data_IF_953831278878
#
_entry.id   IF_953831278878
#
_cell.length_a   1.000
_cell.length_b   1.000
_cell.length_c   1.000
_cell.angle_alpha   90.00
_cell.angle_beta   90.00
_cell.angle_gamma   90.00
#
_symmetry.space_group_name_H-M   'P 1'
#
loop_
_entity.id
_entity.type
_entity.pdbx_description
1 polymer ?
#
# COMPACT_ATOMS: atom_id res chain seq x y z
N UNK A 1 -30.96 4.74 -2.75
CA UNK A 1 -29.63 5.56 -1.61
C UNK A 1 -28.84 5.88 -2.85
N UNK A 2 -28.52 7.06 -2.36
CA UNK A 2 -27.63 7.78 -2.84
C UNK A 2 -26.41 7.86 -2.45
N UNK A 3 -25.14 7.61 -3.07
CA UNK A 3 -23.41 7.81 -2.98
C UNK A 3 -22.83 9.12 -3.80
N UNK A 4 -22.02 9.87 -3.60
CA UNK A 4 -21.38 10.38 -4.27
C UNK A 4 -19.71 10.60 -3.92
N UNK A 5 -18.91 10.35 -4.59
CA UNK A 5 -17.77 10.04 -4.74
C UNK A 5 -16.81 10.71 -5.99
N UNK A 6 -15.69 11.38 -4.66
CA UNK A 6 -14.68 11.47 -5.30
C UNK A 6 -12.88 11.50 -5.31
N UNK A 7 -12.23 11.39 -6.80
CA UNK A 7 -10.96 10.88 -7.01
C UNK A 7 -10.58 12.64 -7.23
N UNK A 8 -8.99 12.66 -6.85
CA UNK A 8 -8.08 13.89 -7.05
C UNK A 8 -7.37 13.40 -8.32
N UNK A 9 -7.39 13.45 -9.36
CA UNK A 9 -6.84 12.11 -10.52
C UNK A 9 -5.73 13.30 -10.47
N UNK A 10 -4.30 13.61 -10.12
CA UNK A 10 -3.08 14.05 -10.00
C UNK A 10 -3.70 15.59 -10.43
N UNK A 11 -4.68 15.64 -9.65
CA UNK A 11 -4.88 17.35 -9.57
C UNK A 11 -3.91 18.56 -9.33
N UNK A 12 -3.63 19.35 -10.38
CA UNK A 12 -2.71 20.48 -10.15
C UNK A 12 -3.32 21.44 -9.43
N UNK A 13 -3.08 21.72 -8.05
CA UNK A 13 -3.26 22.51 -7.29
C UNK A 13 -1.81 23.15 -6.40
N UNK A 14 -1.13 23.83 -6.70
CA UNK A 14 -0.03 24.21 -6.33
C UNK A 14 -0.61 25.33 -4.80
N UNK A 15 -1.33 25.46 -4.75
CA UNK A 15 -2.18 26.08 -3.57
C UNK A 15 -1.91 25.63 -2.57
N UNK A 16 -2.56 24.12 -2.37
CA UNK A 16 -2.79 23.42 -1.54
C UNK A 16 -1.38 22.88 -0.49
N UNK A 17 -1.83 22.89 0.82
CA UNK A 17 -1.02 21.97 1.81
C UNK A 17 -0.54 20.88 1.63
N UNK A 18 -1.59 19.92 0.88
CA UNK A 18 -0.38 18.41 0.72
C UNK A 18 0.21 18.35 -0.21
N UNK A 19 0.88 19.28 -0.86
CA UNK A 19 2.05 19.69 -1.16
C UNK A 19 3.12 18.83 -0.58
N UNK A 20 4.14 17.88 -1.12
CA UNK A 20 4.50 17.13 -0.76
C UNK A 20 5.68 16.60 -1.32
N UNK A 21 5.27 16.30 -2.83
CA UNK A 21 6.45 15.99 -3.78
C UNK A 21 7.74 16.67 -4.42
N UNK A 22 7.73 18.06 -4.01
CA UNK A 22 8.81 18.68 -3.54
C UNK A 22 9.32 19.30 -3.02
N UNK A 23 9.61 18.61 -1.71
CA UNK A 23 9.74 18.83 0.14
C UNK A 23 11.38 18.63 -0.21
N UNK A 24 12.42 17.74 -1.39
CA UNK A 24 13.56 17.18 -1.42
C UNK A 24 14.46 18.98 -1.83
N UNK A 25 14.07 20.03 -1.78
CA UNK A 25 15.13 21.16 -2.17
C UNK A 25 14.76 22.02 -0.52
N UNK A 26 15.82 21.26 0.27
CA UNK A 26 16.25 21.48 1.01
C UNK A 26 16.03 22.56 2.46
N UNK A 27 15.11 21.97 2.86
CA UNK A 27 14.77 22.75 4.58
C UNK A 27 14.46 21.44 5.41
N UNK A 28 15.09 20.72 5.74
CA UNK A 28 14.95 19.38 6.78
C UNK A 28 15.75 20.05 8.04
N UNK A 29 15.06 21.28 8.69
CA UNK A 29 15.45 21.41 9.69
C UNK A 29 14.69 22.55 10.32
N UNK A 30 13.95 22.69 11.68
CA UNK A 30 13.05 23.36 12.18
C UNK A 30 11.86 23.38 11.59
N UNK A 31 10.41 23.60 12.38
CA UNK A 31 8.72 23.72 12.09
C UNK A 31 8.37 24.94 11.18
N UNK A 32 9.73 25.48 10.79
CA UNK A 32 8.67 26.88 9.97
C UNK A 32 7.68 26.72 8.87
N UNK A 33 7.55 27.73 8.44
CA UNK A 33 6.16 27.52 7.96
C UNK A 33 6.48 27.40 6.11
N UNK A 34 5.19 26.95 5.62
CA UNK A 34 6.07 25.96 4.02
C UNK A 34 6.83 27.17 3.67
N UNK A 35 7.92 26.67 2.46
CA UNK A 35 8.52 27.83 1.79
C UNK A 35 8.07 28.45 0.56
N UNK A 36 7.94 29.80 0.76
CA UNK A 36 7.55 29.96 -0.28
C UNK A 36 7.38 29.56 -2.14
N UNK A 37 5.86 29.99 -2.38
CA UNK A 37 6.16 28.75 -3.50
C UNK A 37 6.87 29.87 -4.95
N UNK A 38 7.97 29.63 -5.14
CA UNK A 38 8.53 30.11 -6.16
C UNK A 38 8.10 29.62 -7.66
N UNK A 39 8.40 30.49 -8.69
CA UNK A 39 7.86 29.63 -9.98
C UNK A 39 8.23 28.19 -10.32
N UNK A 40 9.97 28.48 -10.20
CA UNK A 40 10.45 26.94 -10.33
C UNK A 40 10.09 26.19 -9.94
N UNK A 41 9.79 26.02 -8.37
CA UNK A 41 9.13 24.91 -7.69
C UNK A 41 7.96 24.64 -7.83
N UNK A 42 7.00 25.46 -8.44
CA UNK A 42 5.61 25.01 -8.88
C UNK A 42 5.86 24.34 -10.35
N UNK A 43 6.58 24.64 -11.07
CA UNK A 43 7.06 23.88 -12.66
C UNK A 43 7.58 21.91 -11.69
N UNK A 44 8.95 22.76 -11.12
CA UNK A 44 8.93 20.97 -10.88
C UNK A 44 8.08 20.30 -10.28
N UNK A 45 6.86 20.78 -9.39
CA UNK A 45 5.97 19.72 -8.42
C UNK A 45 5.14 19.70 -9.98
N UNK A 46 4.43 20.21 -10.87
CA UNK A 46 4.16 19.83 -12.57
C UNK A 46 4.68 18.49 -12.75
N UNK A 47 5.56 18.63 -13.37
CA UNK A 47 6.76 17.74 -13.88
C UNK A 47 6.88 16.47 -13.32
N UNK A 48 6.77 16.42 -11.71
CA UNK A 48 6.56 15.28 -11.23
C UNK A 48 5.18 14.68 -10.81
N UNK A 49 4.79 15.69 -10.61
CA UNK A 49 3.37 14.92 -10.44
C UNK A 49 2.48 14.44 -11.53
N UNK A 50 3.43 15.14 -12.45
CA UNK A 50 3.10 14.50 -14.41
C UNK A 50 4.05 13.59 -15.10
N UNK A 51 5.03 13.19 -14.27
CA UNK A 51 5.81 12.33 -14.67
C UNK A 51 5.31 11.27 -15.00
N UNK A 52 5.36 10.49 -16.29
CA UNK A 52 5.43 9.28 -16.91
C UNK A 52 5.34 8.08 -15.63
N UNK A 53 6.21 7.46 -15.36
CA UNK A 53 6.37 6.64 -14.74
C UNK A 53 5.31 6.82 -13.01
N UNK A 54 5.11 7.60 -12.48
CA UNK A 54 3.80 8.13 -11.58
C UNK A 54 2.21 7.66 -12.21
N UNK A 55 2.04 8.42 -13.07
CA UNK A 55 0.68 8.59 -14.04
C UNK A 55 0.86 7.48 -14.54
N UNK A 56 1.39 6.53 -15.67
CA UNK A 56 1.44 5.24 -16.14
C UNK A 56 0.74 4.05 -15.18
N UNK A 57 1.31 3.79 -13.91
CA UNK A 57 1.18 3.25 -12.74
C UNK A 57 -0.44 3.64 -12.37
N UNK A 58 -0.45 4.46 -11.95
CA UNK A 58 -1.93 5.50 -11.28
C UNK A 58 -3.24 5.15 -12.29
N UNK A 59 -3.08 5.43 -13.48
CA UNK A 59 -4.05 4.99 -14.80
C UNK A 59 -4.42 3.73 -14.60
N UNK A 60 -3.13 3.24 -14.87
CA UNK A 60 -3.20 1.33 -14.58
C UNK A 60 -4.62 1.15 -13.89
N UNK A 61 -3.96 1.68 -12.50
CA UNK A 61 -5.01 1.16 -10.67
C UNK A 61 -6.22 1.60 -11.21
N UNK A 62 -5.61 3.01 -11.32
CA UNK A 62 -7.49 3.50 -11.22
C UNK A 62 -8.67 2.96 -12.74
N UNK A 63 -8.10 2.91 -14.06
CA UNK A 63 -8.57 2.54 -14.98
C UNK A 63 -9.01 0.86 -14.87
N UNK A 64 -7.98 0.13 -14.34
CA UNK A 64 -7.72 -1.36 -14.74
C UNK A 64 -8.72 -2.08 -13.34
N UNK A 65 -8.52 -1.43 -12.20
CA UNK A 65 -9.14 -2.14 -10.80
C UNK A 65 -9.52 -0.93 -9.87
N UNK A 66 -9.88 -0.02 -10.25
CA UNK A 66 -10.69 1.35 -9.23
C UNK A 66 -12.35 1.69 -9.96
N UNK A 67 -12.23 1.37 -10.98
CA UNK A 67 -13.23 2.18 -11.62
C UNK A 67 -13.81 0.54 -11.81
N UNK A 68 -13.60 -0.56 -12.36
CA UNK A 68 -14.32 -1.56 -12.25
C UNK A 68 -15.02 -2.41 -10.80
N UNK A 69 -14.40 -2.00 -9.98
CA UNK A 69 -14.47 -2.14 -8.50
C UNK A 69 -15.17 -1.59 -8.08
N UNK A 70 -15.69 -0.32 -8.37
CA UNK A 70 -16.72 0.74 -7.88
C UNK A 70 -17.99 0.00 -8.74
N UNK A 71 -17.52 0.01 -10.01
CA UNK A 71 -18.98 -0.03 -10.96
C UNK A 71 -19.25 -1.61 -10.64
N UNK A 72 -18.73 -2.82 -10.28
CA UNK A 72 -18.88 -4.39 -9.65
C UNK A 72 -20.25 -3.65 -7.92
N UNK A 73 -19.31 -2.76 -7.08
CA UNK A 73 -19.98 -2.01 -6.09
C UNK A 73 -21.64 -1.43 -6.07
N UNK A 74 -21.55 -0.70 -7.46
CA UNK A 74 -22.42 0.55 -7.40
C UNK A 74 -23.88 -0.48 -8.14
N UNK A 75 -24.41 -1.57 -8.57
CA UNK A 75 -25.03 -1.97 -9.10
C UNK A 75 -25.94 -1.70 -8.51
N UNK A 76 -26.40 -1.65 -7.40
CA UNK A 76 -27.20 -2.01 -6.27
C UNK A 76 -27.99 -0.30 -6.22
N UNK A 77 -27.11 0.72 -6.37
CA UNK A 77 -26.98 1.83 -6.09
C UNK A 77 -27.06 2.91 -6.59
N UNK A 78 -27.84 3.95 -6.16
CA UNK A 78 -27.46 5.59 -7.18
C UNK A 78 -25.85 6.13 -6.41
N UNK A 79 -25.22 6.02 -7.77
CA UNK A 79 -23.35 6.36 -7.58
C UNK A 79 -23.47 7.45 -8.32
N UNK A 80 -22.66 8.80 -7.89
CA UNK A 80 -22.14 9.64 -8.65
C UNK A 80 -20.88 9.51 -8.44
N UNK A 81 -19.43 9.26 -9.14
CA UNK A 81 -18.18 9.15 -8.47
C UNK A 81 -17.53 10.37 -9.69
N UNK A 82 -17.14 11.85 -9.13
CA UNK A 82 -16.50 12.57 -9.70
C UNK A 82 -15.04 12.57 -9.67
N UNK A 83 -14.43 12.39 -10.95
CA UNK A 83 -13.17 12.99 -11.15
C UNK A 83 -12.79 14.15 -11.37
N UNK A 84 -12.07 15.18 -10.69
CA UNK A 84 -11.58 16.39 -10.91
C UNK A 84 -10.20 16.11 -10.94
N UNK A 85 -9.77 16.52 -11.96
CA UNK A 85 -8.24 16.83 -12.96
C UNK A 85 -8.15 18.09 -13.21
N UNK A 86 -7.16 18.18 -13.60
CA UNK A 86 -6.71 19.65 -14.45
C UNK A 86 -6.28 19.70 -15.93
N UNK A 87 -6.40 20.89 -16.36
CA UNK A 87 -6.34 20.96 -18.02
C UNK A 87 -5.27 20.70 -18.33
N UNK A 88 -4.34 21.08 -17.69
CA UNK A 88 -2.83 20.46 -18.07
C UNK A 88 -2.00 19.16 -17.88
N UNK A 89 -3.29 18.54 -17.26
CA UNK A 89 -2.86 17.02 -17.44
C UNK A 89 -2.76 16.30 -18.97
N UNK A 90 -1.94 15.49 -18.78
CA UNK A 90 -1.05 15.45 -20.67
C UNK A 90 -2.06 14.35 -21.10
N UNK A 91 -2.08 14.60 -22.24
CA UNK A 91 -3.40 14.86 -23.29
C UNK A 91 -3.48 13.16 -23.04
N UNK A 92 -2.77 12.32 -23.01
CA UNK A 92 -2.68 10.88 -23.02
C UNK A 92 -3.98 10.47 -22.00
N UNK A 93 -3.81 10.69 -20.65
CA UNK A 93 -4.69 10.97 -19.60
C UNK A 93 -6.09 11.14 -19.48
N UNK A 94 -5.72 12.60 -20.27
CA UNK A 94 -7.64 13.02 -20.23
C UNK A 94 -7.85 12.45 -21.64
N UNK A 95 -7.34 11.43 -22.50
CA UNK A 95 -8.24 10.53 -23.52
C UNK A 95 -8.87 9.19 -22.84
N UNK A 96 -7.98 8.86 -21.71
CA UNK A 96 -7.76 7.53 -20.96
C UNK A 96 -9.41 7.84 -20.52
N UNK A 97 -9.61 8.78 -19.57
CA UNK A 97 -10.36 9.74 -18.34
C UNK A 97 -11.60 9.44 -19.08
N UNK A 98 -11.16 10.21 -20.51
CA UNK A 98 -12.55 10.51 -21.18
C UNK A 98 -13.79 8.98 -21.97
N UNK A 99 -12.61 7.98 -22.47
CA UNK A 99 -12.80 6.80 -22.42
C UNK A 99 -14.00 6.16 -21.33
N UNK A 100 -13.26 5.91 -20.45
CA UNK A 100 -13.41 5.36 -18.97
C UNK A 100 -14.96 6.34 -18.87
N UNK A 101 -15.31 7.59 -18.65
CA UNK A 101 -16.50 8.24 -18.69
C UNK A 101 -17.68 7.62 -20.10
N UNK A 102 -16.79 7.14 -20.71
CA UNK A 102 -18.39 6.40 -21.94
C UNK A 102 -18.35 4.99 -21.75
N UNK A 103 -17.25 4.38 -20.53
CA UNK A 103 -17.69 3.39 -20.56
C UNK A 103 -18.36 3.29 -18.76
N UNK A 104 -18.26 3.89 -18.12
CA UNK A 104 -18.88 4.33 -16.69
C UNK A 104 -19.95 5.27 -16.44
N UNK A 105 -21.25 4.98 -16.58
CA UNK A 105 -22.18 6.39 -16.76
C UNK A 105 -22.31 7.05 -15.22
N UNK A 106 -21.49 5.96 -14.01
CA UNK A 106 -22.03 6.43 -12.96
C UNK A 106 -20.50 7.70 -12.84
N UNK A 107 -19.41 7.58 -13.50
CA UNK A 107 -17.65 8.50 -13.61
C UNK A 107 -18.41 10.28 -14.13
N UNK A 108 -18.51 11.24 -13.38
CA UNK A 108 -18.50 12.29 -14.23
C UNK A 108 -17.20 12.83 -13.93
N UNK A 109 -16.80 13.56 -15.13
CA UNK A 109 -15.42 14.41 -15.13
C UNK A 109 -15.88 15.65 -15.52
N UNK A 110 -14.20 15.99 -14.05
CA UNK A 110 -14.64 17.46 -13.62
C UNK A 110 -13.24 18.09 -13.59
N UNK A 111 -13.32 18.61 -14.98
CA UNK A 111 -12.02 19.15 -15.86
C UNK A 111 -12.17 20.94 -15.11
N UNK A 112 -11.07 21.09 -14.19
CA UNK A 112 -10.38 22.00 -13.96
C UNK A 112 -9.65 23.16 -14.48
N UNK A 113 -9.50 24.88 -14.19
CA UNK A 113 -8.29 24.85 -14.55
C UNK A 113 -7.74 24.85 -13.59
N UNK A 114 -5.92 25.02 -13.95
CA UNK A 114 -5.00 25.00 -12.92
C UNK A 114 -4.93 25.94 -11.79
N UNK A 115 -4.85 25.09 -10.76
CA UNK A 115 -4.78 25.66 -9.57
C UNK A 115 -6.49 25.81 -9.29
N UNK A 116 -7.31 25.31 -9.80
CA UNK A 116 -8.46 25.53 -9.13
C UNK A 116 -8.75 23.78 -8.12
N UNK A 117 -9.44 24.14 -7.58
CA UNK A 117 -10.22 22.99 -6.67
C UNK A 117 -11.12 22.47 -7.21
N UNK A 118 -11.49 21.23 -7.52
CA UNK A 118 -12.99 19.92 -8.16
C UNK A 118 -14.28 20.69 -7.82
N UNK A 119 -14.61 20.53 -8.37
CA UNK A 119 -16.27 20.69 -8.28
C UNK A 119 -16.95 20.73 -6.75
N UNK A 120 -17.59 21.66 -5.99
CA UNK A 120 -18.41 20.91 -4.65
C UNK A 120 -19.47 19.77 -5.14
N UNK A 121 -18.94 18.57 -4.27
CA UNK A 121 -19.77 17.58 -4.15
C UNK A 121 -20.89 18.08 -3.67
N UNK A 122 -21.69 18.74 -3.12
CA UNK A 122 -22.98 19.34 -2.82
C UNK A 122 -23.60 20.03 -3.83
N UNK A 123 -23.06 20.60 -4.68
CA UNK A 123 -23.68 21.32 -5.81
C UNK A 123 -24.35 20.29 -6.72
N UNK A 124 -23.69 18.80 -7.34
CA UNK A 124 -24.31 17.90 -7.66
C UNK A 124 -25.61 16.97 -7.06
N UNK A 125 -24.68 16.71 -5.76
CA UNK A 125 -25.95 15.93 -4.84
C UNK A 125 -26.86 16.60 -4.76
N UNK A 126 -27.31 17.97 -4.83
CA UNK A 126 -28.76 18.38 -4.59
C UNK A 126 -29.60 18.07 -5.68
N UNK A 127 -29.33 17.94 -7.11
CA UNK A 127 -30.28 17.10 -7.58
C UNK A 127 -30.62 15.86 -8.45
N UNK A 128 -29.42 15.20 -6.72
CA UNK A 128 -30.54 13.75 -6.93
C UNK A 128 -30.72 13.09 -5.33
N UNK A 129 -30.82 13.97 -4.38
CA UNK A 129 -31.92 13.67 -3.36
C UNK A 129 -32.53 14.52 -2.77
N UNK A 130 -33.70 14.50 -1.89
CA UNK A 130 -34.76 15.55 -1.45
C UNK A 130 -34.28 16.28 -0.33
N UNK A 131 -34.68 17.11 -0.16
CA UNK A 131 -34.67 18.24 1.14
C UNK A 131 -35.22 16.94 2.43
N UNK A 132 -34.14 16.52 3.35
CA UNK A 132 -34.19 15.95 4.27
C UNK A 132 -33.82 14.20 4.24
N UNK A 133 -33.31 13.97 2.84
CA UNK A 133 -32.54 12.71 2.42
C UNK A 133 -31.54 12.69 2.95
N UNK A 134 -31.07 11.35 3.64
CA UNK A 134 -29.62 11.09 3.83
C UNK A 134 -28.56 10.42 2.24
N UNK A 135 -27.91 11.35 2.15
CA UNK A 135 -26.97 10.40 1.21
C UNK A 135 -25.26 10.28 2.07
N UNK A 136 -24.46 9.41 1.41
CA UNK A 136 -23.30 8.77 1.15
C UNK A 136 -22.50 9.56 0.55
N UNK A 137 -21.03 10.93 1.00
CA UNK A 137 -20.11 11.41 0.93
C UNK A 137 -19.17 10.75 0.52
N UNK A 138 -18.10 10.18 -0.49
CA UNK A 138 -17.31 9.15 -0.02
C UNK A 138 -16.22 9.53 -0.83
N UNK A 139 -14.67 9.40 -0.22
CA UNK A 139 -13.58 9.50 -0.70
C UNK A 139 -12.23 8.69 -1.48
N UNK A 140 -11.92 8.69 -2.53
CA UNK A 140 -11.27 7.36 -3.02
C UNK A 140 -9.84 8.10 -3.38
N UNK A 141 -8.69 7.85 -3.22
CA UNK A 141 -7.95 7.99 -4.39
C UNK A 141 -7.20 7.60 -5.48
N UNK A 142 -6.70 7.39 -6.84
CA UNK A 142 -6.89 7.36 -7.66
C UNK A 142 -5.16 5.68 -7.73
N UNK A 143 -5.20 5.87 -6.84
CA UNK A 143 -4.27 4.59 -6.36
C UNK A 143 -4.89 2.85 -5.26
N UNK A 144 -6.20 3.79 -5.19
CA UNK A 144 -6.89 2.38 -4.21
C UNK A 144 -8.22 1.62 -4.49
N UNK A 145 -8.52 0.38 -3.90
CA UNK A 145 -9.60 0.14 -4.55
C UNK A 145 -10.27 -0.43 -3.67
N UNK A 146 -11.66 -0.26 -3.79
CA UNK A 146 -12.75 -0.19 -2.73
C UNK A 146 -13.22 -1.96 -2.80
N UNK A 147 -13.74 -2.39 -1.74
CA UNK A 147 -14.59 -3.84 -2.11
C UNK A 147 -15.79 -3.47 -2.83
N UNK A 148 -16.00 -4.77 -3.78
CA UNK A 148 -17.31 -5.31 -4.43
C UNK A 148 -18.77 -4.83 -3.42
N UNK A 149 -18.25 -4.86 -2.12
CA UNK A 149 -19.30 -5.07 -1.04
C UNK A 149 -19.76 -3.53 -0.56
N UNK A 150 -18.51 -2.29 -0.99
CA UNK A 150 -18.10 -1.12 -0.33
C UNK A 150 -19.50 -0.28 -0.45
N UNK A 151 -20.80 -0.07 -1.00
CA UNK A 151 -22.25 0.33 -0.49
C UNK A 151 -22.60 -0.57 -0.24
N UNK A 152 -22.69 -1.66 -0.31
CA UNK A 152 -24.16 -2.31 0.41
C UNK A 152 -23.51 -2.21 1.94
N UNK A 153 -22.16 -2.47 2.21
CA UNK A 153 -21.74 -2.64 3.79
C UNK A 153 -22.37 -1.11 4.01
N UNK A 154 -21.60 0.01 3.23
CA UNK A 154 -22.20 1.62 3.91
C UNK A 154 -23.80 2.02 3.86
N UNK A 155 -24.31 1.04 3.19
CA UNK A 155 -26.04 1.64 3.16
C UNK A 155 -26.18 1.33 4.54
N UNK A 156 -26.04 0.74 5.01
CA UNK A 156 -26.97 0.45 6.57
C UNK A 156 -26.30 2.01 7.08
N UNK A 157 -25.67 2.83 7.15
CA UNK A 157 -25.32 4.01 7.86
C UNK A 157 -25.49 5.43 7.11
N UNK A 158 -26.53 5.25 5.74
CA UNK A 158 -26.66 6.31 5.15
C UNK A 158 -28.22 6.73 5.74
N UNK A 159 -28.49 7.06 6.88
CA UNK A 159 -29.49 7.27 7.54
C UNK A 159 -29.93 9.21 8.14
N UNK A 160 -30.99 9.48 8.02
CA UNK A 160 -31.18 10.66 8.73
C UNK A 160 -30.38 10.82 10.10
N UNK A 161 -30.83 9.54 11.01
CA UNK A 161 -29.82 9.65 12.44
C UNK A 161 -28.25 9.61 12.74
N UNK A 162 -27.66 9.36 11.36
CA UNK A 162 -26.13 9.51 11.26
C UNK A 162 -25.54 10.79 10.59
N UNK A 163 -26.56 11.69 9.98
CA UNK A 163 -26.27 12.77 9.76
C UNK A 163 -24.66 13.64 10.00
N UNK A 164 -23.98 13.80 10.10
CA UNK A 164 -23.30 14.97 10.40
C UNK A 164 -21.78 13.53 10.92
N UNK A 165 -21.72 12.51 11.22
CA UNK A 165 -21.00 11.62 11.43
C UNK A 165 -20.07 11.05 9.75
N UNK A 166 -19.31 10.34 10.19
CA UNK A 166 -18.28 9.71 9.40
C UNK A 166 -18.29 8.07 9.97
N UNK A 167 -17.69 7.70 8.85
CA UNK A 167 -17.96 5.98 8.22
C UNK A 167 -16.92 5.28 7.71
N UNK A 168 -15.68 4.48 8.84
CA UNK A 168 -15.05 4.08 7.99
C UNK A 168 -14.58 2.43 8.24
N UNK A 169 -14.22 2.06 7.39
CA UNK A 169 -13.83 0.85 7.17
C UNK A 169 -12.12 0.43 7.06
N UNK A 170 -11.75 -0.18 8.78
CA UNK A 170 -10.75 0.02 8.99
C UNK A 170 -9.83 -0.85 8.35
N UNK A 171 -10.29 -2.05 8.36
CA UNK A 171 -9.88 -3.55 7.64
C UNK A 171 -10.16 -3.50 6.34
N UNK A 172 -8.36 -3.44 5.68
CA UNK A 172 -8.13 -3.54 4.21
C UNK A 172 -7.50 -4.63 4.04
N UNK A 173 -7.08 -4.80 3.22
CA UNK A 173 -6.15 -5.49 2.63
C UNK A 173 -4.17 -4.60 1.76
N UNK A 174 -3.80 -4.74 2.49
CA UNK A 174 -2.26 -4.15 1.72
C UNK A 174 -1.50 -5.20 0.75
N UNK A 175 -0.94 -5.08 -0.24
CA UNK A 175 0.52 -5.60 -0.93
C UNK A 175 1.16 -4.61 -1.67
N UNK A 176 2.42 -5.19 -1.93
CA UNK A 176 3.24 -4.40 -3.05
C UNK A 176 2.89 -4.74 -4.27
N UNK A 177 2.85 -3.55 -5.12
CA UNK A 177 2.36 -3.87 -6.51
C UNK A 177 4.19 -3.19 -7.06
N UNK A 178 4.54 -4.11 -8.19
CA UNK A 178 5.47 -4.28 -8.81
C UNK A 178 5.81 -5.14 -10.26
N UNK A 179 5.84 -4.39 -11.26
CA UNK A 179 5.61 -4.76 -12.07
C UNK A 179 4.37 -5.58 -12.92
N UNK A 180 3.35 -4.76 -12.55
CA UNK A 180 1.62 -5.47 -12.33
C UNK A 180 1.54 -6.53 -11.79
N UNK A 181 2.35 -6.66 -10.86
CA UNK A 181 2.13 -8.45 -10.04
C UNK A 181 2.37 -7.23 -8.22
N UNK A 182 1.15 -8.46 -7.41
CA UNK A 182 1.23 -7.95 -6.04
C UNK A 182 2.08 -9.36 -5.58
N UNK A 183 2.53 -8.36 -4.56
CA UNK A 183 3.19 -9.99 -3.55
C UNK A 183 2.63 -8.90 -2.29
N UNK A 184 3.52 -10.16 -0.87
CA UNK A 184 3.71 -9.67 0.55
C UNK A 184 1.86 -9.14 0.66
N UNK A 185 0.98 -9.52 0.38
CA UNK A 185 0.09 -9.59 1.24
C UNK A 185 -0.33 -9.12 2.50
N UNK A 186 -0.75 -8.31 3.25
CA UNK A 186 -1.09 -7.81 4.80
C UNK A 186 -2.55 -7.73 4.84
N UNK A 187 -3.09 -8.12 6.14
CA UNK A 187 -4.12 -7.88 6.54
C UNK A 187 -3.83 -6.60 7.16
N UNK A 188 -4.68 -5.14 7.01
CA UNK A 188 -3.87 -3.64 7.37
C UNK A 188 -5.51 -3.74 8.41
N UNK A 189 -5.09 -2.82 9.36
CA UNK A 189 -6.29 -2.56 10.56
C UNK A 189 -5.72 -0.95 10.66
N UNK A 190 -6.03 0.29 9.75
CA UNK A 190 -6.28 1.54 9.92
C UNK A 190 -7.43 2.37 10.03
N UNK A 191 -7.89 3.12 11.02
CA UNK A 191 -9.03 3.31 11.20
C UNK A 191 -8.86 5.22 10.69
N UNK A 192 -10.06 5.49 10.02
CA UNK A 192 -10.09 6.55 9.75
C UNK A 192 -9.28 7.23 8.22
N UNK A 193 -8.77 5.93 8.02
CA UNK A 193 -8.05 6.08 6.11
C UNK A 193 -8.87 6.87 5.30
N UNK A 194 -8.24 7.00 4.49
CA UNK A 194 -8.59 8.02 3.57
C UNK A 194 -9.16 6.72 2.22
N UNK A 195 -9.01 5.46 2.45
CA UNK A 195 -9.52 4.76 1.38
C UNK A 195 -11.58 4.62 1.75
N UNK A 196 -12.02 5.09 1.28
CA UNK A 196 -13.53 5.28 1.53
C UNK A 196 -14.11 5.45 2.39
N UNK A 197 -13.16 6.56 3.39
CA UNK A 197 -14.15 7.63 4.07
C UNK A 197 -15.18 7.97 3.77
N UNK A 198 -16.22 7.31 4.08
CA UNK A 198 -18.03 8.23 3.52
C UNK A 198 -17.86 9.06 5.14
N UNK A 199 -18.63 10.26 4.52
CA UNK A 199 -19.65 11.17 5.29
C UNK A 199 -21.10 11.28 5.36
N UNK A 200 -21.51 10.79 6.13
CA UNK A 200 -23.69 10.97 5.97
C UNK A 200 -23.78 12.50 6.15
N UNK A 201 -24.36 12.80 4.90
CA UNK A 201 -24.74 14.24 4.36
C UNK A 201 -26.17 14.46 4.68
N UNK A 202 -26.73 15.46 4.86
CA UNK A 202 -28.53 15.61 4.08
C UNK A 202 -28.46 17.01 4.13
N UNK A 203 -29.43 17.59 2.82
CA UNK A 203 -29.91 18.75 3.01
C UNK A 203 -31.05 18.89 3.93
N UNK A 204 -30.92 20.13 4.67
CA UNK A 204 -31.94 20.86 5.76
C UNK A 204 -32.63 21.30 5.22
N UNK A 205 -33.94 21.81 5.65
CA UNK A 205 -34.70 22.97 4.78
C UNK A 205 -34.02 23.98 4.53
N UNK A 206 -34.35 24.76 3.94
CA UNK A 206 -33.87 25.67 3.03
C UNK A 206 -32.42 25.46 2.41
N UNK A 207 -32.40 24.26 2.12
CA UNK A 207 -31.17 24.08 0.99
C UNK A 207 -29.72 23.55 1.60
N UNK A 208 -29.35 23.95 2.85
CA UNK A 208 -28.18 24.03 3.72
C UNK A 208 -27.65 22.40 4.10
N UNK A 209 -26.37 22.32 3.28
CA UNK A 209 -25.96 21.12 3.53
C UNK A 209 -25.70 20.86 5.29
N UNK A 210 -25.62 19.50 5.76
CA UNK A 210 -25.67 18.95 6.75
C UNK A 210 -24.26 18.15 6.69
N UNK A 211 -23.53 18.26 7.10
CA UNK A 211 -22.15 17.09 6.70
C UNK A 211 -21.22 17.12 8.13
N UNK A 212 -20.72 16.28 8.06
CA UNK A 212 -19.59 16.44 9.30
C UNK A 212 -18.78 17.59 9.31
N UNK A 213 -17.90 18.35 10.23
CA UNK A 213 -17.11 19.39 9.88
C UNK A 213 -15.65 18.80 9.02
N UNK A 214 -15.13 19.69 8.34
CA UNK A 214 -13.72 19.45 7.70
C UNK A 214 -12.50 19.36 8.36
N UNK A 215 -12.15 18.17 8.48
CA UNK A 215 -10.93 17.97 9.32
C UNK A 215 -9.97 16.98 8.44
N UNK A 216 -9.10 16.76 8.59
CA UNK A 216 -7.61 15.87 8.02
C UNK A 216 -8.28 14.44 8.23
N UNK A 217 -8.43 13.77 7.44
CA UNK A 217 -9.04 12.03 7.53
C UNK A 217 -8.78 11.16 8.84
N UNK A 218 -7.76 11.04 9.34
CA UNK A 218 -6.86 10.95 10.54
C UNK A 218 -7.24 11.35 12.02
N UNK A 219 -7.77 12.66 11.85
CA UNK A 219 -8.07 13.14 13.07
C UNK A 219 -9.88 13.71 13.26
N UNK A 220 -10.61 13.14 12.18
CA UNK A 220 -12.26 13.12 12.01
C UNK A 220 -12.34 12.96 13.06
N UNK A 221 -12.60 12.29 13.89
CA UNK A 221 -12.96 12.19 15.44
C UNK A 221 -13.03 13.08 16.31
N UNK A 222 -11.94 14.32 15.93
CA UNK A 222 -11.85 14.93 17.00
C UNK A 222 -12.71 16.65 16.36
N UNK A 223 -13.21 16.31 15.53
CA UNK A 223 -14.34 16.93 14.88
C UNK A 223 -15.81 17.05 14.19
N UNK A 224 -15.84 15.62 14.30
CA UNK A 224 -16.97 14.58 13.93
C UNK A 224 -17.43 13.50 14.87
N UNK A 225 -18.21 13.04 15.44
CA UNK A 225 -18.70 11.38 15.75
C UNK A 225 -18.13 10.58 14.64
N UNK A 226 -17.22 9.47 14.60
CA UNK A 226 -16.92 8.50 13.96
C UNK A 226 -17.29 7.11 14.02
N UNK A 227 -17.90 6.36 13.35
CA UNK A 227 -18.39 4.91 13.44
C UNK A 227 -17.27 4.32 12.39
N UNK A 228 -17.04 3.32 13.57
CA UNK A 228 -15.80 2.16 12.59
C UNK A 228 -16.28 1.08 12.69
N UNK A 229 -16.45 0.18 11.27
CA UNK A 229 -16.78 -0.96 10.69
C UNK A 229 -16.41 -1.55 10.23
N UNK A 230 -15.50 -2.24 11.01
CA UNK A 230 -14.23 -3.59 10.88
C UNK A 230 -14.80 -4.76 10.56
N UNK A 231 -15.88 -5.24 10.35
CA UNK A 231 -16.65 -6.87 10.22
C UNK A 231 -15.97 -7.15 9.07
N UNK A 232 -15.82 -5.97 8.00
CA UNK A 232 -15.75 -6.82 6.62
C UNK A 232 -14.30 -6.44 6.51
N UNK A 233 -13.74 -6.83 5.18
CA UNK A 233 -12.41 -5.88 4.38
C UNK A 233 -12.80 -4.55 3.24
N UNK A 234 -13.59 -3.51 3.65
CA UNK A 234 -12.94 -2.43 2.85
C UNK A 234 -12.91 -1.88 1.44
N UNK A 235 -10.91 -2.05 1.76
CA UNK A 235 -10.24 -1.88 0.55
C UNK A 235 -9.09 -2.54 -0.04
N UNK A 236 -8.54 -2.47 -0.70
CA UNK A 236 -7.45 -3.29 -1.18
C UNK A 236 -6.07 -1.78 -0.99
N UNK A 237 -5.06 -1.49 -0.95
CA UNK A 237 -3.68 -0.85 -1.21
C UNK A 237 -2.93 -1.62 -1.87
N UNK A 238 -2.36 -1.19 -2.96
CA UNK A 238 -1.32 -0.96 -3.28
C UNK A 238 0.32 0.02 -2.77
N UNK A 239 1.10 -0.69 -2.57
CA UNK A 239 2.29 -0.05 -1.77
C UNK A 239 3.27 -0.02 -3.59
N UNK A 240 3.77 0.52 -3.95
CA UNK A 240 4.61 0.96 -4.46
C UNK A 240 5.35 2.09 -4.40
N UNK A 241 6.84 2.22 -5.41
CA UNK A 241 8.24 2.63 -4.92
C UNK A 241 7.95 4.36 -5.86
N UNK A 242 6.96 4.44 -6.65
CA UNK A 242 6.25 5.75 -7.36
C UNK A 242 5.59 6.36 -5.95
N UNK A 243 5.02 6.09 -4.44
CA UNK A 243 3.90 6.56 -3.91
C UNK A 243 4.23 7.41 -2.91
N UNK A 244 3.68 9.02 -3.19
CA UNK A 244 4.06 9.88 -2.33
C UNK A 244 4.74 9.80 -0.76
N UNK A 245 4.04 8.46 -0.15
CA UNK A 245 4.89 8.32 1.06
C UNK A 245 5.82 7.55 1.48
N UNK A 246 6.46 6.67 0.05
CA UNK A 246 7.28 5.97 0.09
C UNK A 246 8.43 7.11 -0.24
N UNK A 247 7.80 7.95 -0.78
CA UNK A 247 8.95 9.03 -1.10
C UNK A 247 9.57 9.97 0.39
N UNK A 248 9.03 9.57 1.67
CA UNK A 248 9.16 10.30 2.56
C UNK A 248 10.50 9.85 2.95
N UNK A 249 10.81 8.26 2.60
CA UNK A 249 12.08 7.54 3.40
C UNK A 249 13.07 8.75 3.45
N UNK A 250 13.99 8.58 4.57
CA UNK A 250 15.48 8.85 4.24
C UNK A 250 16.18 8.69 3.40
N UNK A 251 16.52 7.51 3.49
CA UNK A 251 17.41 6.50 2.35
C UNK A 251 16.65 6.59 0.88
N UNK A 252 15.35 7.27 0.46
CA UNK A 252 14.85 7.23 -0.63
C UNK A 252 13.55 5.65 -0.62
N UNK A 253 13.21 5.45 -1.29
CA UNK A 253 12.22 4.77 -1.23
C UNK A 253 13.06 2.86 -2.35
N UNK A 254 12.82 2.13 -1.06
CA UNK A 254 13.37 0.93 -1.75
C UNK A 254 12.16 -0.19 -1.25
N UNK A 255 12.00 -1.60 -2.10
CA UNK A 255 10.91 -2.17 -2.01
C UNK A 255 11.47 -2.91 -0.41
N UNK A 256 13.11 -3.18 -0.15
CA UNK A 256 12.88 -3.43 1.72
C UNK A 256 12.29 -2.40 2.28
N UNK A 257 12.16 -1.37 2.23
CA UNK A 257 11.67 -0.31 3.12
C UNK A 257 9.94 -0.59 3.29
N UNK A 258 9.21 -1.10 1.96
CA UNK A 258 8.09 -1.22 1.96
C UNK A 258 7.69 -2.50 2.76
N UNK A 259 8.66 -3.60 2.41
CA UNK A 259 8.26 -4.97 3.22
C UNK A 259 8.75 -4.29 4.51
N UNK A 260 9.39 -3.68 5.07
CA UNK A 260 9.65 -3.79 6.59
C UNK A 260 8.29 -2.89 6.91
N UNK A 261 7.94 -1.80 6.46
CA UNK A 261 7.03 -0.79 6.83
C UNK A 261 5.51 -2.35 7.20
N UNK A 262 5.45 -3.12 6.27
CA UNK A 262 4.38 -4.03 6.05
C UNK A 262 4.16 -4.99 7.26
N UNK A 263 5.40 -5.43 7.45
CA UNK A 263 5.73 -6.22 8.08
C UNK A 263 4.92 -6.45 9.89
N UNK A 264 4.21 -5.31 10.42
CA UNK A 264 3.75 -5.39 11.47
C UNK A 264 2.20 -5.33 10.79
N UNK A 265 1.86 -5.89 10.37
CA UNK A 265 0.45 -6.60 9.45
C UNK A 265 0.28 -8.29 9.63
N UNK A 266 -0.33 -8.66 10.07
CA UNK A 266 -0.40 -9.91 9.88
C UNK A 266 -0.55 -10.41 8.07
N UNK A 267 -0.37 -11.84 7.97
CA UNK A 267 -0.16 -11.64 6.21
C UNK A 267 -2.17 -12.24 5.99
N UNK A 268 -2.12 -12.07 4.99
CA UNK A 268 -3.44 -12.01 4.28
C UNK A 268 -3.57 -13.64 3.21
N UNK A 269 -4.28 -14.51 3.48
CA UNK A 269 -4.06 -15.75 3.08
C UNK A 269 -5.22 -15.85 2.56
N UNK A 270 -6.78 -15.23 2.85
CA UNK A 270 -8.28 -15.86 2.40
C UNK A 270 -8.04 -15.27 0.72
N UNK A 271 -7.36 -16.25 -0.05
CA UNK A 271 -7.61 -16.06 -1.84
C UNK A 271 -9.17 -16.10 -1.97
N UNK A 272 -9.91 -16.83 -1.77
CA UNK A 272 -11.12 -16.91 -2.11
C UNK A 272 -12.28 -15.73 -1.67
N UNK A 273 -11.83 -14.94 -0.52
CA UNK A 273 -12.20 -13.56 -0.27
C UNK A 273 -11.77 -12.60 -0.99
N UNK A 274 -10.61 -12.61 -1.30
CA UNK A 274 -9.82 -11.87 -2.21
C UNK A 274 -10.48 -11.74 -3.85
N UNK A 275 -10.53 -12.69 -4.34
CA UNK A 275 -10.96 -12.86 -5.13
C UNK A 275 -12.80 -12.56 -5.19
N UNK A 276 -13.12 -13.24 -4.59
CA UNK A 276 -14.69 -12.58 -4.26
C UNK A 276 -14.93 -10.87 -4.00
N UNK A 277 -14.29 -10.65 -3.18
CA UNK A 277 -14.51 -8.86 -2.97
C UNK A 277 -13.56 -7.90 -3.68
N UNK A 278 -12.21 -8.49 -4.49
CA UNK A 278 -11.46 -7.88 -5.09
C UNK A 278 -10.95 -8.44 -6.76
N UNK A 279 -11.95 -9.23 -7.33
CA UNK A 279 -12.05 -9.87 -8.69
C UNK A 279 -10.84 -9.23 -9.50
N UNK A 280 -10.51 -7.98 -9.89
CA UNK A 280 -9.22 -7.28 -10.39
C UNK A 280 -8.23 -7.01 -9.70
N UNK A 281 -8.24 -7.37 -8.75
CA UNK A 281 -6.54 -7.49 -8.02
C UNK A 281 -6.33 -8.96 -7.48
N UNK A 282 -7.02 -10.22 -7.32
CA UNK A 282 -7.10 -11.15 -7.18
C UNK A 282 -6.19 -12.26 -8.38
N UNK A 283 -6.21 -11.76 -9.39
CA UNK A 283 -5.38 -11.94 -10.23
C UNK A 283 -3.96 -11.46 -11.04
N UNK A 284 -3.77 -9.98 -10.14
CA UNK A 284 -2.07 -9.70 -10.58
C UNK A 284 -1.42 -10.55 -8.89
N UNK A 285 -2.08 -11.45 -7.99
CA UNK A 285 -1.13 -12.09 -6.57
C UNK A 285 -0.55 -12.91 -7.29
N UNK A 286 0.61 -12.98 -6.87
CA UNK A 286 1.86 -13.75 -7.23
C UNK A 286 1.58 -14.87 -6.16
N UNK A 287 1.47 -16.22 -7.06
CA UNK A 287 1.46 -17.73 -6.49
C UNK A 287 2.59 -17.75 -5.83
N UNK A 288 2.70 -17.71 -4.14
CA UNK A 288 3.87 -18.18 -3.85
C UNK A 288 3.90 -19.96 -3.55
N UNK A 289 5.27 -20.34 -3.96
CA UNK A 289 5.52 -21.83 -3.82
C UNK A 289 6.11 -21.85 -2.21
N UNK A 290 5.62 -22.69 -2.02
CA UNK A 290 6.65 -23.71 -0.44
C UNK A 290 7.56 -24.83 -0.48
N UNK A 291 8.62 -24.60 -0.10
CA UNK A 291 10.10 -25.84 0.10
C UNK A 291 9.92 -26.00 1.16
N UNK A 292 10.19 -27.32 1.75
CA UNK A 292 10.72 -27.70 3.04
C UNK A 292 12.39 -27.28 2.79
N UNK A 293 13.03 -26.24 3.36
CA UNK A 293 14.51 -25.44 3.38
C UNK A 293 15.43 -26.25 4.18
N UNK A 294 14.93 -27.04 5.16
CA UNK A 294 15.76 -27.82 6.77
C UNK A 294 14.75 -29.15 6.46
N UNK A 295 15.46 -30.01 5.53
CA UNK A 295 14.86 -31.61 5.92
C UNK A 295 14.63 -32.35 6.70
N UNK A 296 15.93 -32.32 8.00
CA UNK A 296 15.51 -32.33 9.24
C UNK A 296 16.12 -31.57 10.28
N UNK A 297 15.44 -31.67 11.57
CA UNK A 297 15.64 -31.04 12.59
C UNK A 297 17.15 -30.93 12.68
N UNK A 298 18.13 -29.79 13.25
CA UNK A 298 19.30 -29.52 13.38
C UNK A 298 19.87 -28.64 14.45
N UNK A 299 20.88 -29.24 15.12
CA UNK A 299 21.59 -28.16 16.27
C UNK A 299 22.74 -27.65 15.34
N UNK A 300 22.13 -26.03 15.25
CA UNK A 300 23.55 -25.34 15.09
C UNK A 300 24.31 -24.71 16.00
N UNK A 301 25.43 -25.76 15.77
CA UNK A 301 26.50 -25.41 16.48
C UNK A 301 27.30 -24.54 16.19
N UNK A 302 27.84 -24.26 14.54
CA UNK A 302 28.35 -23.19 13.96
C UNK A 302 27.76 -22.28 12.66
N UNK A 303 27.31 -23.28 11.70
CA UNK A 303 26.44 -23.01 10.52
C UNK A 303 25.95 -23.88 10.36
N UNK A 304 24.94 -24.03 9.38
CA UNK A 304 24.26 -24.49 8.75
C UNK A 304 23.27 -24.47 7.40
N UNK A 305 23.31 -24.90 6.72
CA UNK A 305 23.23 -24.74 5.37
C UNK A 305 21.55 -24.61 5.75
N UNK A 306 20.74 -24.24 3.73
CA UNK A 306 19.42 -24.34 3.94
C UNK A 306 19.28 -24.54 2.50
N UNK A 307 18.96 -25.40 1.80
CA UNK A 307 18.20 -26.10 0.80
C UNK A 307 17.71 -24.64 0.39
N UNK A 308 17.67 -24.72 -1.09
CA UNK A 308 17.06 -23.64 -1.93
C UNK A 308 16.88 -23.77 -3.30
N UNK A 309 15.68 -24.30 -3.66
CA UNK A 309 15.32 -24.63 -4.74
C UNK A 309 15.73 -23.93 -5.78
N UNK A 310 16.61 -23.10 -6.54
CA UNK A 310 16.70 -21.92 -7.17
C UNK A 310 17.57 -20.61 -6.65
N UNK A 311 18.55 -19.80 -7.47
CA UNK A 311 18.11 -18.68 -6.39
C UNK A 311 17.01 -17.68 -7.15
N UNK A 312 16.96 -16.78 -5.71
CA UNK A 312 15.84 -16.42 -5.81
C UNK A 312 16.21 -14.07 -5.68
N UNK A 313 15.46 -13.92 -6.60
CA UNK A 313 15.53 -12.33 -5.60
C UNK A 313 14.74 -12.11 -4.79
N UNK A 314 13.46 -12.85 -4.55
CA UNK A 314 12.28 -12.55 -3.65
C UNK A 314 12.16 -13.84 -3.21
N UNK A 315 11.99 -13.69 -1.12
CA UNK A 315 11.33 -14.91 -0.80
C UNK A 315 11.03 -14.34 0.87
N UNK A 316 10.56 -15.14 1.63
CA UNK A 316 10.17 -15.53 2.81
C UNK A 316 10.70 -16.79 3.01
N UNK A 317 11.37 -16.71 4.38
CA UNK A 317 11.50 -17.76 5.04
C UNK A 317 11.20 -17.88 6.84
N UNK A 318 10.49 -18.91 6.90
CA UNK A 318 9.87 -19.46 8.17
C UNK A 318 11.13 -20.41 8.92
N UNK A 319 10.97 -20.12 10.32
CA UNK A 319 11.92 -20.58 10.80
C UNK A 319 11.71 -21.14 12.16
N UNK A 320 11.33 -22.02 12.61
CA UNK A 320 11.12 -22.52 14.01
C UNK A 320 11.86 -23.54 14.58
N UNK A 321 12.79 -22.37 15.48
CA UNK A 321 14.02 -22.63 16.65
C UNK A 321 13.62 -22.84 18.17
N UNK A 322 14.61 -23.32 18.73
CA UNK A 322 14.64 -23.72 20.08
C UNK A 322 16.12 -22.58 20.59
N UNK A 323 16.18 -21.71 21.33
CA UNK A 323 17.28 -21.35 22.17
C UNK A 323 17.06 -21.44 23.11
N UNK A 324 18.68 -21.45 24.24
CA UNK A 324 19.05 -22.32 25.58
C UNK A 324 17.93 -21.22 26.40
N UNK A 325 17.64 -21.37 27.65
CA UNK A 325 17.38 -20.38 28.77
C UNK A 325 17.66 -19.08 28.74
N UNK A 326 19.61 -19.31 28.95
CA UNK A 326 20.03 -18.13 29.09
C UNK A 326 20.49 -17.23 27.50
N UNK A 327 19.35 -17.59 26.53
CA UNK A 327 19.43 -16.72 25.19
C UNK A 327 19.35 -15.33 25.48
N UNK A 328 19.90 -14.76 24.32
CA UNK A 328 20.03 -13.57 24.29
C UNK A 328 19.42 -13.14 23.30
N UNK A 329 18.71 -11.53 22.80
CA UNK A 329 18.60 -11.12 21.64
C UNK A 329 19.65 -11.44 20.60
N UNK A 330 19.32 -11.50 19.19
CA UNK A 330 20.55 -11.08 18.32
C UNK A 330 21.67 -12.66 18.23
N UNK A 331 21.43 -13.35 18.92
CA UNK A 331 22.49 -14.67 18.97
C UNK A 331 22.23 -15.89 17.69
N UNK A 332 21.28 -15.65 16.83
CA UNK A 332 21.16 -15.94 15.26
C UNK A 332 21.17 -15.17 14.37
N UNK A 333 21.83 -16.01 13.53
CA UNK A 333 21.49 -15.31 11.64
C UNK A 333 20.96 -16.07 10.32
N UNK A 334 20.76 -15.41 10.16
CA UNK A 334 20.31 -15.87 8.94
C UNK A 334 21.42 -15.24 7.71
N UNK A 335 22.57 -16.23 6.80
CA UNK A 335 23.32 -15.74 5.86
C UNK A 335 22.54 -15.98 4.80
N UNK A 336 23.23 -14.94 3.69
CA UNK A 336 22.63 -14.71 2.15
C UNK A 336 23.78 -14.47 1.31
N UNK A 337 24.25 -16.02 0.71
CA UNK A 337 24.80 -15.39 -0.53
C UNK A 337 24.36 -14.66 -1.33
N UNK A 338 24.85 -13.27 -1.97
CA UNK A 338 24.34 -12.98 -3.27
C UNK A 338 25.31 -12.18 -4.25
N UNK A 339 25.00 -12.67 -5.27
CA UNK A 339 25.43 -12.74 -6.69
C UNK A 339 24.35 -11.60 -7.47
N UNK A 340 25.44 -10.95 -8.52
CA UNK A 340 24.71 -10.30 -9.44
C UNK A 340 24.04 -11.48 -10.55
N UNK A 341 22.82 -11.47 -11.24
CA UNK A 341 22.18 -11.72 -11.95
C UNK A 341 22.98 -12.34 -13.08
N UNK A 342 24.40 -12.11 -13.06
CA UNK A 342 25.31 -12.52 -14.32
C UNK A 342 26.13 -13.70 -13.36
N UNK A 343 25.65 -13.63 -12.03
CA UNK A 343 26.78 -14.61 -11.14
C UNK A 343 28.16 -14.27 -10.82
N UNK A 344 28.00 -12.80 -10.91
CA UNK A 344 29.06 -12.17 -10.10
C UNK A 344 28.75 -12.01 -8.95
N UNK A 345 30.22 -11.48 -7.81
CA UNK A 345 29.96 -10.90 -6.54
C UNK A 345 29.28 -10.01 -7.02
N UNK A 346 28.62 -9.32 -5.66
CA UNK A 346 28.09 -8.25 -5.39
C UNK A 346 29.16 -7.01 -5.63
N UNK A 347 29.34 -5.91 -6.71
CA UNK A 347 30.20 -5.13 -6.84
C UNK A 347 30.67 -3.88 -5.96
N UNK A 348 32.00 -3.85 -5.45
CA UNK A 348 32.14 -2.82 -4.04
C UNK A 348 32.29 -3.37 -2.83
N UNK A 349 31.57 -4.79 -2.71
CA UNK A 349 30.83 -4.99 -1.74
C UNK A 349 30.17 -4.58 -0.54
N UNK A 350 29.48 -3.65 -1.77
CA UNK A 350 28.45 -2.95 -0.66
C UNK A 350 27.11 -3.29 -0.05
N UNK A 351 26.40 -2.82 1.01
CA UNK A 351 25.49 -3.17 1.74
C UNK A 351 24.17 -2.94 0.34
N UNK A 352 23.28 -4.26 0.25
CA UNK A 352 22.36 -3.77 -0.42
C UNK A 352 20.91 -3.05 0.26
N UNK A 353 19.77 -2.12 -0.35
CA UNK A 353 18.96 -1.48 0.32
C UNK A 353 18.19 -3.07 1.32
N UNK A 354 17.92 -2.78 2.69
CA UNK A 354 16.98 -3.38 3.56
C UNK A 354 18.17 -4.95 3.61
N UNK A 355 19.41 -4.74 3.34
CA UNK A 355 20.29 -6.42 3.59
C UNK A 355 21.24 -5.69 3.81
N UNK A 356 21.65 -5.42 5.02
CA UNK A 356 22.93 -5.26 5.78
C UNK A 356 24.26 -6.22 4.97
N UNK A 357 25.29 -5.45 4.92
CA UNK A 357 26.79 -6.41 4.64
C UNK A 357 27.64 -6.81 5.90
N UNK A 358 27.86 -7.75 6.69
CA UNK A 358 28.44 -7.67 7.91
C UNK A 358 29.84 -7.37 7.39
N UNK A 359 30.87 -7.08 8.32
CA UNK A 359 32.52 -6.21 8.75
C UNK A 359 32.96 -7.64 8.58
N UNK A 360 32.36 -8.82 9.14
CA UNK A 360 33.13 -10.17 9.29
C UNK A 360 32.74 -10.56 8.01
N UNK A 361 33.89 -11.40 6.77
CA UNK A 361 33.73 -11.72 5.82
C UNK A 361 32.84 -13.25 5.24
N UNK A 362 33.22 -14.03 6.73
CA UNK A 362 32.56 -15.24 7.08
C UNK A 362 30.82 -14.91 6.99
N UNK A 363 30.93 -14.03 7.67
CA UNK A 363 28.87 -13.88 7.88
C UNK A 363 28.06 -13.11 6.52
N UNK A 364 28.66 -12.60 5.62
CA UNK A 364 28.52 -11.87 4.71
C UNK A 364 27.17 -10.83 4.57
N UNK A 365 26.41 -11.35 3.62
CA UNK A 365 24.88 -10.64 3.95
C UNK A 365 24.05 -11.18 4.86
N UNK A 366 23.25 -10.41 5.68
CA UNK A 366 22.25 -11.47 7.00
C UNK A 366 21.30 -10.55 7.56
N UNK A 367 20.54 -11.26 7.94
CA UNK A 367 19.11 -10.88 8.98
C UNK A 367 19.26 -11.43 10.36
N UNK A 368 19.28 -10.56 11.36
CA UNK A 368 19.13 -11.35 12.40
C UNK A 368 17.43 -12.23 12.87
N UNK A 369 18.18 -13.58 13.48
CA UNK A 369 16.94 -14.11 13.90
C UNK A 369 16.20 -13.79 15.20
N UNK A 370 14.92 -13.37 15.61
CA UNK A 370 14.25 -13.30 16.98
C UNK A 370 14.55 -13.97 18.04
N UNK A 371 15.84 -13.68 18.28
CA UNK A 371 16.63 -14.85 19.43
C UNK A 371 15.55 -14.65 21.21
N UNK A 372 14.63 -15.60 21.78
CA UNK A 372 14.36 -15.56 22.38
C UNK A 372 14.70 -16.90 23.49
N UNK A 373 14.47 -17.03 24.77
CA UNK A 373 14.59 -18.51 25.14
C UNK A 373 13.21 -18.96 25.09
N UNK A 374 13.55 -20.30 24.92
CA UNK A 374 12.61 -21.49 24.87
C UNK A 374 12.20 -21.10 23.02
N UNK A 375 11.05 -21.90 23.19
CA UNK A 375 10.90 -22.29 21.35
C UNK A 375 10.64 -20.82 21.02
N UNK A 376 10.48 -20.80 19.65
CA UNK A 376 10.28 -19.83 19.08
C UNK A 376 10.21 -19.71 17.32
N UNK A 377 9.50 -18.89 16.98
CA UNK A 377 9.72 -18.88 15.00
C UNK A 377 10.13 -17.20 14.72
N UNK A 378 11.11 -17.25 13.78
CA UNK A 378 11.20 -15.79 13.07
C UNK A 378 11.01 -16.21 11.73
N UNK A 379 10.53 -14.84 11.21
CA UNK A 379 10.02 -14.88 9.93
C UNK A 379 11.50 -13.93 9.21
N UNK A 380 11.78 -14.43 8.36
CA UNK A 380 13.04 -13.38 7.45
C UNK A 380 12.47 -13.51 5.91
N UNK A 381 12.19 -12.07 5.48
CA UNK A 381 11.50 -11.61 4.19
C UNK A 381 12.82 -11.12 3.81
N UNK A 382 13.01 -11.34 2.64
CA UNK A 382 14.17 -10.96 1.36
C UNK A 382 13.82 -10.30 0.13
N UNK A 383 13.73 -8.97 -0.15
CA UNK A 383 13.16 -8.23 -1.37
C UNK A 383 14.83 -7.78 -2.07
N UNK A 384 15.49 -8.36 -3.16
CA UNK A 384 16.52 -7.60 -3.65
C UNK A 384 16.57 -6.70 -5.08
N UNK A 385 16.94 -6.11 -4.95
CA UNK A 385 17.19 -4.80 -5.96
C UNK A 385 17.17 -5.79 -7.61
N UNK A 386 16.63 -5.33 -8.80
CA UNK A 386 16.80 -5.47 -10.09
C UNK A 386 18.31 -5.57 -9.84
N UNK A 387 18.44 -6.88 -10.90
CA UNK A 387 19.87 -7.61 -10.98
C UNK A 387 20.69 -8.59 -9.83
N UNK A 388 19.97 -8.46 -9.20
CA UNK A 388 20.69 -9.83 -7.57
C UNK A 388 19.65 -10.47 -7.50
N UNK A 389 20.41 -11.42 -7.40
CA UNK A 389 19.95 -13.13 -6.81
C UNK A 389 20.37 -13.21 -5.35
N UNK A 390 19.69 -13.85 -4.54
CA UNK A 390 20.44 -14.96 -3.27
C UNK A 390 20.54 -16.06 -3.67
N UNK A 391 21.74 -16.63 -3.66
CA UNK A 391 22.34 -18.03 -4.75
C UNK A 391 22.53 -19.29 -3.42
N UNK A 392 22.14 -18.41 -2.39
CA UNK A 392 22.85 -19.60 -0.81
C UNK A 392 22.84 -18.63 0.13
N UNK A 393 21.68 -20.07 1.34
CA UNK A 393 21.24 -19.47 2.20
C UNK A 393 21.58 -20.69 3.28
N UNK A 394 21.66 -19.81 4.32
CA UNK A 394 22.75 -20.23 5.60
C UNK A 394 21.50 -19.87 6.81
N UNK A 395 22.00 -20.68 7.86
CA UNK A 395 21.61 -20.37 9.73
C UNK A 395 23.06 -20.36 10.44
N UNK A 396 22.90 -19.75 10.93
CA UNK A 396 24.15 -19.39 11.94
C UNK A 396 24.34 -18.71 13.42
N UNK A 397 25.32 -19.33 14.14
CA UNK A 397 25.39 -18.85 15.50
C UNK A 397 25.89 -16.79 15.58
N UNK A 398 25.84 -15.65 15.71
CA UNK A 398 26.67 -14.35 15.99
C UNK A 398 27.48 -14.62 17.12
N UNK A 399 28.45 -14.51 16.83
CA UNK A 399 29.52 -14.38 17.71
C UNK A 399 30.12 -15.66 18.40
N UNK A 400 30.27 -15.49 19.74
CA UNK A 400 30.53 -16.04 20.70
C UNK A 400 29.36 -17.24 21.54
N UNK A 401 27.80 -16.91 20.69
CA UNK A 401 26.77 -17.21 20.91
C UNK A 401 26.93 -19.06 21.53
N UNK A 402 25.79 -19.38 22.50
CA UNK A 402 25.63 -20.58 22.51
C UNK A 402 24.34 -21.37 21.04
N UNK A 403 24.97 -22.60 20.83
CA UNK A 403 24.45 -23.25 19.94
C UNK A 403 22.71 -23.02 20.18
N UNK A 404 21.92 -23.35 19.24
CA UNK A 404 20.59 -23.46 19.42
C UNK A 404 20.08 -24.53 18.38
N UNK A 405 18.71 -24.99 18.34
CA UNK A 405 18.21 -25.92 17.46
C UNK A 405 17.53 -25.18 16.49
N UNK A 406 17.63 -25.59 15.14
CA UNK A 406 16.54 -25.33 14.35
C UNK A 406 15.95 -26.14 13.70
N UNK A 407 14.14 -26.19 14.11
CA UNK A 407 13.56 -27.61 13.83
C UNK A 407 12.93 -27.66 13.12
N UNK A 408 12.68 -26.68 12.44
CA UNK A 408 12.33 -26.10 10.98
C UNK A 408 12.31 -25.19 9.90
N UNK A 409 12.59 -25.26 8.63
CA UNK A 409 12.72 -23.94 7.75
C UNK A 409 12.09 -24.32 6.38
N UNK A 410 11.07 -23.31 6.27
CA UNK A 410 10.46 -23.29 4.75
C UNK A 410 10.48 -22.14 4.33
N UNK A 411 10.85 -22.23 3.08
CA UNK A 411 11.23 -21.51 2.32
C UNK A 411 9.76 -20.82 0.99
N UNK A 412 9.11 -19.59 1.17
CA UNK A 412 7.73 -19.37 0.59
C UNK A 412 8.47 -18.35 -0.53
N UNK A 413 8.35 -18.53 -1.73
CA UNK A 413 8.98 -17.77 -2.88
C UNK A 413 7.95 -17.56 -3.93
N UNK A 414 8.04 -16.64 -4.72
CA UNK A 414 7.48 -16.36 -6.39
C UNK A 414 7.87 -17.79 -7.27
N UNK A 415 6.53 -18.12 -7.68
CA UNK A 415 6.65 -19.08 -9.22
C UNK A 415 7.45 -18.38 -10.40
N UNK A 416 8.18 -19.10 -11.24
CA UNK A 416 9.52 -18.70 -12.09
C UNK A 416 8.53 -17.81 -13.01
N UNK A 417 7.50 -17.97 -13.91
CA UNK A 417 7.02 -17.12 -14.39
C UNK A 417 6.90 -15.54 -14.01
N UNK A 418 7.02 -15.59 -12.52
CA UNK A 418 6.22 -14.05 -12.02
C UNK A 418 7.69 -13.18 -11.41
N UNK A 419 8.93 -14.41 -11.63
CA UNK A 419 10.24 -13.45 -11.66
C UNK A 419 10.69 -13.14 -12.71
N UNK A 420 10.21 -13.12 -14.38
CA UNK A 420 10.93 -13.47 -15.67
C UNK A 420 9.98 -11.72 -16.12
N UNK A 421 8.90 -11.62 -15.60
CA UNK A 421 8.10 -10.13 -16.12
C UNK A 421 8.68 -8.90 -15.52
#
# INVERSE_FOLDING_TARGET
MFFIGRTRYSLFNPTSTSWRLTQQDGAATTGAKSPAKTAKSVENYKKELYAPARLDLREEIFIQHTLPALAAAARDFDVVHVVSYSESLPEKYQRSLAAAAQRYDFLHLDKRPDGKAGTPLADIAREHVAAGEAFGQYRLDDDDVLSTEYFATMARYVRPEYCGMAVSLPLGVEGILHRGRVTNLRQAHFPMNSMGLMYVCQFGEGGKLQSPRPAPHNMVDRKSPVILDSRKLGYVRFNHLSQDNALRAKDGPSMSSLVKAMSKYPRFEDGDTLERLFPTVAPLVVDEHTANALPRPTLVWAAARLEMPRPLQAFRLELDHFFAPTARPHQGLVTLDIQTADGHPVPGGASLPGVPKSVQAEVGYYKYLDSRPGNGSSTVEVFLPDGYRVVGLGVRRFGKSLPFFLRSAELSFPSEQSELK
#
